data_IF_085303666022
#
_entry.id   IF_085303666022
#
_cell.length_a   1.000
_cell.length_b   1.000
_cell.length_c   1.000
_cell.angle_alpha   90.00
_cell.angle_beta   90.00
_cell.angle_gamma   90.00
#
_symmetry.space_group_name_H-M   'P 1'
#
loop_
_entity.id
_entity.type
_entity.pdbx_description
1 polymer ?
#
# COMPACT_ATOMS: atom_id res chain seq x y z
N UNK A 1 -9.91 -9.49 -76.55
CA UNK A 1 -10.43 -10.74 -76.63
C UNK A 1 -9.77 -11.29 -75.56
N UNK A 2 -11.10 -12.01 -74.75
CA UNK A 2 -11.03 -12.80 -73.80
C UNK A 2 -10.70 -12.61 -72.44
N UNK A 3 -11.97 -12.46 -71.63
CA UNK A 3 -12.79 -12.41 -70.71
C UNK A 3 -11.29 -13.58 -69.36
N UNK A 4 -11.50 -13.09 -67.88
CA UNK A 4 -11.24 -14.00 -67.01
C UNK A 4 -11.79 -13.31 -65.55
N UNK A 5 -12.84 -13.93 -65.09
CA UNK A 5 -13.64 -13.39 -63.60
C UNK A 5 -12.60 -14.05 -62.84
N UNK A 6 -12.36 -13.79 -61.78
CA UNK A 6 -13.26 -14.71 -60.38
C UNK A 6 -12.20 -14.33 -58.88
N UNK A 7 -12.96 -13.68 -58.49
CA UNK A 7 -13.08 -13.41 -57.29
C UNK A 7 -12.19 -13.45 -55.88
N UNK A 8 -11.75 -13.01 -54.75
CA UNK A 8 -11.65 -12.64 -53.45
C UNK A 8 -11.58 -14.29 -52.52
N UNK A 9 -10.58 -14.45 -51.95
CA UNK A 9 -10.83 -15.83 -50.40
C UNK A 9 -10.71 -15.14 -49.45
N UNK A 10 -11.16 -14.65 -48.88
CA UNK A 10 -11.50 -14.86 -47.61
C UNK A 10 -11.01 -15.63 -46.54
N UNK A 11 -9.70 -16.18 -45.60
CA UNK A 11 -9.35 -16.91 -45.18
C UNK A 11 -10.03 -16.48 -44.08
N UNK A 12 -10.92 -17.75 -43.10
CA UNK A 12 -11.45 -18.04 -42.22
C UNK A 12 -10.62 -19.11 -41.57
N UNK A 13 -9.69 -18.43 -40.57
CA UNK A 13 -8.95 -19.48 -39.03
C UNK A 13 -9.62 -19.70 -38.24
N UNK A 14 -10.38 -21.27 -38.25
CA UNK A 14 -10.75 -21.80 -37.19
C UNK A 14 -9.52 -22.23 -36.93
N UNK A 15 -9.23 -21.97 -35.83
CA UNK A 15 -8.34 -22.93 -34.71
C UNK A 15 -9.28 -23.93 -33.96
N UNK A 16 -9.02 -25.09 -34.07
CA UNK A 16 -10.01 -26.15 -33.05
C UNK A 16 -9.92 -26.33 -31.86
N UNK A 17 -11.48 -26.72 -31.39
CA UNK A 17 -11.43 -27.16 -30.31
C UNK A 17 -11.62 -28.48 -30.26
N UNK A 18 -10.00 -28.81 -30.20
CA UNK A 18 -9.71 -30.65 -29.32
C UNK A 18 -9.98 -30.49 -27.87
N UNK A 19 -11.17 -31.32 -28.17
CA UNK A 19 -11.81 -32.14 -26.70
C UNK A 19 -10.48 -32.43 -25.89
N UNK A 20 -10.45 -31.58 -24.81
CA UNK A 20 -10.33 -32.44 -23.56
C UNK A 20 -11.03 -32.20 -22.11
N UNK A 21 -11.88 -33.59 -22.60
CA UNK A 21 -12.95 -34.09 -21.72
C UNK A 21 -12.30 -35.40 -21.23
N UNK A 22 -12.45 -35.13 -20.15
CA UNK A 22 -11.94 -36.49 -19.22
C UNK A 22 -10.74 -36.38 -18.07
N UNK A 23 -10.28 -35.67 -17.61
CA UNK A 23 -9.53 -36.36 -15.90
C UNK A 23 -10.08 -34.75 -15.14
N UNK A 24 -11.03 -34.78 -14.93
CA UNK A 24 -11.46 -33.42 -13.77
C UNK A 24 -11.20 -34.72 -12.92
N UNK A 25 -10.52 -35.17 -12.10
CA UNK A 25 -10.30 -35.69 -10.62
C UNK A 25 -11.17 -34.87 -9.67
N UNK A 26 -12.38 -35.45 -9.23
CA UNK A 26 -12.85 -34.61 -8.05
C UNK A 26 -12.21 -34.84 -6.87
N UNK A 27 -10.86 -34.39 -6.87
CA UNK A 27 -9.95 -34.23 -5.43
C UNK A 27 -11.23 -32.97 -4.97
N UNK A 28 -12.18 -33.86 -4.23
CA UNK A 28 -12.55 -32.80 -3.09
C UNK A 28 -11.38 -32.57 -2.06
N UNK A 29 -11.05 -31.05 -2.30
CA UNK A 29 -10.37 -30.34 -1.16
C UNK A 29 -10.60 -30.08 -0.14
N UNK A 30 -9.38 -30.97 0.87
CA UNK A 30 -9.67 -30.91 1.94
C UNK A 30 -9.92 -29.40 2.63
N UNK A 31 -10.91 -29.31 3.11
CA UNK A 31 -11.51 -27.85 3.63
C UNK A 31 -10.56 -27.15 4.35
N UNK A 32 -10.24 -26.51 3.51
CA UNK A 32 -8.98 -25.06 4.60
C UNK A 32 -9.15 -25.38 6.04
N UNK A 33 -7.98 -25.67 7.02
CA UNK A 33 -7.61 -25.61 8.60
C UNK A 33 -8.65 -24.04 8.51
N UNK A 34 -9.17 -24.25 9.55
CA UNK A 34 -9.64 -22.95 9.56
C UNK A 34 -8.37 -22.48 10.98
N UNK A 35 -8.32 -21.03 10.84
CA UNK A 35 -7.44 -20.27 11.50
C UNK A 35 -8.09 -19.93 12.44
N UNK A 36 -7.58 -19.51 13.73
CA UNK A 36 -7.60 -18.92 14.95
C UNK A 36 -7.78 -17.34 14.75
N UNK A 37 -8.97 -17.06 15.08
CA UNK A 37 -9.01 -15.37 14.75
C UNK A 37 -9.66 -15.15 13.68
N UNK A 38 -10.84 -15.89 13.42
CA UNK A 38 -11.49 -15.66 12.11
C UNK A 38 -12.92 -14.78 12.70
N UNK A 39 -13.39 -13.56 11.82
CA UNK A 39 -13.84 -12.59 12.11
C UNK A 39 -13.89 -11.78 13.30
N UNK A 40 -12.59 -11.35 13.34
CA UNK A 40 -12.22 -10.53 14.26
C UNK A 40 -11.75 -9.44 13.56
N UNK A 41 -12.12 -7.85 14.60
CA UNK A 41 -11.17 -7.03 14.53
C UNK A 41 -9.97 -6.43 15.23
N UNK A 42 -8.99 -6.10 14.34
CA UNK A 42 -7.87 -5.64 15.32
C UNK A 42 -8.18 -4.06 15.39
N UNK A 43 -7.71 -3.29 15.90
CA UNK A 43 -7.39 -1.85 16.20
C UNK A 43 -5.42 -1.52 16.52
N UNK A 44 -4.97 -0.82 15.86
CA UNK A 44 -3.91 -0.64 16.03
C UNK A 44 -3.14 0.38 15.71
N UNK A 45 -1.93 0.79 15.86
CA UNK A 45 -1.59 2.08 15.80
C UNK A 45 -0.01 2.15 15.36
N UNK A 46 0.65 2.55 14.10
CA UNK A 46 1.73 2.41 13.23
C UNK A 46 2.84 2.85 14.05
N UNK A 47 3.86 3.07 15.05
CA UNK A 47 4.43 3.68 15.63
C UNK A 47 5.66 4.48 15.36
N UNK A 48 6.08 3.82 13.48
CA UNK A 48 7.32 4.70 12.84
C UNK A 48 6.59 6.50 12.74
N UNK A 49 5.33 6.57 12.92
CA UNK A 49 5.06 7.93 12.26
C UNK A 49 4.79 8.47 14.05
N UNK A 50 4.40 8.23 14.99
CA UNK A 50 4.67 9.73 16.20
C UNK A 50 6.47 9.54 16.49
N UNK A 51 6.74 8.83 16.45
CA UNK A 51 8.37 8.79 16.79
C UNK A 51 9.10 9.40 16.08
N UNK A 52 9.03 8.69 14.69
CA UNK A 52 10.22 9.62 13.84
C UNK A 52 9.66 10.69 13.18
N UNK A 53 7.93 10.67 12.77
CA UNK A 53 7.57 12.02 11.71
C UNK A 53 6.57 12.89 12.65
N UNK A 54 6.58 12.81 13.88
CA UNK A 54 5.56 13.27 15.01
C UNK A 54 4.57 12.84 13.98
N UNK A 55 2.88 13.30 14.85
CA UNK A 55 1.65 12.76 14.49
C UNK A 55 1.44 11.75 14.88
N UNK A 56 0.04 11.37 13.93
CA UNK A 56 -0.30 9.90 14.51
C UNK A 56 -0.57 8.92 13.11
N UNK A 57 -0.98 7.82 13.73
CA UNK A 57 -1.38 6.49 12.90
C UNK A 57 -2.66 5.98 13.75
N UNK A 58 -3.14 5.49 12.96
CA UNK A 58 -4.43 4.50 13.69
C UNK A 58 -4.56 3.14 11.90
N UNK A 59 -4.66 2.17 12.27
CA UNK A 59 -5.34 1.47 11.94
C UNK A 59 -6.58 0.27 12.09
N UNK A 60 -7.25 0.15 11.36
CA UNK A 60 -8.49 -0.88 11.58
C UNK A 60 -8.09 -2.30 10.70
N UNK A 61 -8.02 -3.64 11.57
CA UNK A 61 -7.56 -4.98 10.71
C UNK A 61 -9.20 -5.91 11.03
N UNK A 62 -9.63 -6.29 9.98
CA UNK A 62 -11.06 -7.17 9.66
C UNK A 62 -10.35 -8.28 9.37
N UNK A 63 -10.53 -9.61 10.11
CA UNK A 63 -10.20 -10.53 9.60
C UNK A 63 -11.47 -11.46 9.08
N UNK A 64 -11.58 -11.30 8.28
CA UNK A 64 -13.20 -12.04 7.25
C UNK A 64 -13.10 -12.80 6.92
N UNK A 65 -14.21 -13.96 7.80
CA UNK A 65 -13.83 -15.13 7.73
C UNK A 65 -12.61 -15.96 7.58
N UNK A 66 -11.98 -17.01 7.20
CA UNK A 66 -10.92 -17.39 7.28
C UNK A 66 -9.54 -17.23 7.07
N UNK A 67 -9.59 -16.29 6.11
CA UNK A 67 -7.87 -15.91 5.63
C UNK A 67 -8.29 -14.90 4.63
N UNK A 68 -9.47 -14.12 4.18
CA UNK A 68 -9.64 -12.34 4.16
C UNK A 68 -8.83 -11.69 4.86
N UNK A 69 -7.97 -10.28 4.69
CA UNK A 69 -8.25 -9.40 5.89
C UNK A 69 -8.19 -8.20 5.13
N UNK A 70 -8.95 -7.49 5.64
CA UNK A 70 -9.28 -6.15 5.03
C UNK A 70 -8.80 -5.13 6.04
N UNK A 71 -8.15 -3.99 5.52
CA UNK A 71 -7.30 -3.11 6.36
C UNK A 71 -7.94 -1.82 5.95
N UNK A 72 -8.12 -1.06 7.00
CA UNK A 72 -8.39 0.39 6.49
C UNK A 72 -6.99 1.19 7.61
N UNK A 73 -6.28 2.52 6.66
CA UNK A 73 -5.53 3.23 7.31
C UNK A 73 -5.67 4.49 7.58
N UNK A 74 -5.58 5.44 8.31
CA UNK A 74 -5.19 6.68 8.40
C UNK A 74 -4.49 7.14 9.16
N UNK A 75 -3.40 8.21 8.79
CA UNK A 75 -2.36 8.87 9.46
C UNK A 75 -2.14 10.29 9.67
N UNK A 76 -1.95 11.22 10.40
CA UNK A 76 -1.52 12.88 10.29
C UNK A 76 -0.94 13.73 11.17
N UNK A 77 -0.67 14.73 10.39
CA UNK A 77 -0.02 15.87 10.97
C UNK A 77 1.44 15.52 10.96
N UNK A 78 2.05 14.25 10.09
CA UNK A 78 3.39 14.37 9.70
C UNK A 78 4.50 15.28 9.27
N UNK A 79 5.79 15.48 9.99
CA UNK A 79 7.35 16.37 9.41
C UNK A 79 7.62 15.34 8.82
N UNK A 80 8.61 15.26 7.77
CA UNK A 80 9.42 14.57 7.36
C UNK A 80 11.15 15.12 8.63
N UNK A 81 11.36 14.65 8.82
CA UNK A 81 13.06 15.04 10.11
C UNK A 81 14.09 14.86 8.89
N UNK A 82 15.18 15.78 9.15
CA UNK A 82 15.92 16.02 7.92
C UNK A 82 16.87 14.87 7.39
N UNK A 83 16.99 13.72 8.57
CA UNK A 83 17.70 12.61 8.09
C UNK A 83 16.79 11.70 7.23
N UNK A 84 15.52 11.90 7.06
CA UNK A 84 14.27 10.73 6.35
C UNK A 84 14.18 11.65 5.14
N UNK A 85 14.61 13.03 4.84
CA UNK A 85 14.61 13.47 2.93
C UNK A 85 15.80 13.06 1.95
N UNK A 86 15.39 13.14 0.54
CA UNK A 86 16.40 13.14 0.33
C UNK A 86 17.46 13.81 -0.15
N UNK A 87 18.91 13.74 0.06
CA UNK A 87 19.69 14.48 -0.91
C UNK A 87 19.10 15.89 -1.97
N UNK A 88 18.24 15.90 -2.57
CA UNK A 88 17.69 16.42 -3.41
C UNK A 88 16.66 17.41 -2.61
N UNK A 89 16.12 17.10 -1.80
CA UNK A 89 15.04 17.55 -0.68
C UNK A 89 15.81 18.71 0.58
N UNK A 90 17.03 17.56 0.54
CA UNK A 90 17.96 18.30 1.30
C UNK A 90 18.18 20.02 1.01
N UNK A 91 18.63 19.60 -0.39
CA UNK A 91 19.67 20.55 -1.13
C UNK A 91 18.79 22.01 -1.04
N UNK A 92 17.53 21.55 -1.55
CA UNK A 92 16.32 22.35 -1.98
C UNK A 92 15.80 23.57 -0.36
N UNK A 93 16.28 22.59 0.52
CA UNK A 93 15.60 23.11 2.23
C UNK A 93 14.48 22.95 2.11
N UNK A 94 13.80 22.06 1.90
CA UNK A 94 12.23 21.68 1.24
C UNK A 94 11.69 21.23 2.84
N UNK A 95 10.89 21.74 3.78
CA UNK A 95 10.06 21.55 4.37
C UNK A 95 8.96 20.83 3.86
N UNK A 96 8.79 19.83 4.38
CA UNK A 96 7.84 18.80 3.88
C UNK A 96 6.90 18.12 4.49
N UNK A 97 5.70 18.11 4.60
CA UNK A 97 4.29 17.87 5.54
C UNK A 97 3.74 16.88 5.46
N UNK A 98 2.96 16.01 5.90
CA UNK A 98 1.94 15.26 5.65
C UNK A 98 0.75 15.81 6.54
N UNK A 99 0.07 16.63 6.10
CA UNK A 99 -1.53 16.94 7.05
C UNK A 99 -2.39 15.34 7.22
N UNK A 100 -2.20 14.44 5.96
CA UNK A 100 -3.36 12.91 5.82
C UNK A 100 -2.53 12.31 5.09
N UNK A 101 -2.48 11.00 5.52
CA UNK A 101 -2.40 10.17 4.45
C UNK A 101 -3.14 8.65 4.87
N UNK A 102 -3.74 8.25 4.09
CA UNK A 102 -5.13 7.52 4.26
C UNK A 102 -4.87 6.17 3.17
N UNK A 103 -5.39 4.98 3.43
CA UNK A 103 -5.43 3.44 2.23
C UNK A 103 -6.48 2.48 2.42
N UNK A 104 -6.29 1.60 2.12
CA UNK A 104 -7.38 0.70 2.50
C UNK A 104 -6.39 -0.57 2.00
N UNK A 105 -6.33 -1.92 2.60
CA UNK A 105 -6.02 -2.79 2.16
C UNK A 105 -6.28 -4.11 2.23
N UNK A 106 -6.80 -4.85 1.30
CA UNK A 106 -7.24 -6.55 1.04
C UNK A 106 -5.85 -7.97 0.90
N UNK A 107 -5.97 -8.44 1.90
CA UNK A 107 -4.73 -9.41 2.13
C UNK A 107 -5.04 -10.79 2.39
N UNK A 108 -3.98 -11.41 2.87
CA UNK A 108 -4.55 -13.16 2.54
C UNK A 108 -3.32 -14.06 4.20
N UNK A 109 -4.45 -14.05 4.80
CA UNK A 109 -3.49 -14.51 5.90
C UNK A 109 -2.37 -16.37 5.93
N UNK A 110 -1.56 -15.72 5.87
CA UNK A 110 -0.42 -17.38 5.74
C UNK A 110 -0.55 -18.23 7.02
N UNK A 111 -1.10 -17.49 8.43
CA UNK A 111 -1.21 -18.20 9.48
C UNK A 111 -1.90 -17.10 10.49
N UNK A 112 -2.43 -17.78 11.99
CA UNK A 112 -3.05 -16.89 12.64
C UNK A 112 -2.03 -15.90 12.99
N UNK A 113 -1.28 -15.30 13.18
CA UNK A 113 -0.30 -14.22 12.93
C UNK A 113 0.45 -13.31 12.19
N UNK A 114 0.25 -14.29 10.90
CA UNK A 114 1.07 -13.77 10.19
C UNK A 114 -0.17 -13.57 8.60
N UNK A 115 0.26 -12.25 7.80
CA UNK A 115 -0.37 -12.40 6.60
C UNK A 115 0.00 -10.74 5.54
N UNK A 116 0.43 -11.26 4.54
CA UNK A 116 0.40 -10.82 3.48
C UNK A 116 -0.93 -9.64 2.94
N UNK A 117 -0.49 -8.46 2.53
CA UNK A 117 -1.75 -7.40 2.00
C UNK A 117 -1.33 -6.96 0.82
N UNK A 118 -2.13 -6.50 0.07
CA UNK A 118 -1.40 -5.69 -1.02
C UNK A 118 -2.40 -4.28 -0.24
N UNK A 119 -1.73 -2.96 -0.78
CA UNK A 119 -2.06 -1.97 -0.05
C UNK A 119 -2.53 -0.77 -0.58
N UNK A 120 -3.46 0.29 -0.86
CA UNK A 120 -3.26 1.33 -1.68
C UNK A 120 -3.46 2.46 -0.64
N UNK A 121 -2.61 3.61 -1.01
CA UNK A 121 -2.24 4.60 -0.32
C UNK A 121 -2.52 5.92 -0.97
N UNK A 122 -3.10 6.96 -0.91
CA UNK A 122 -2.58 8.37 -0.95
C UNK A 122 -2.30 9.49 0.34
N UNK A 123 -1.37 9.93 -0.18
CA UNK A 123 -0.07 11.01 0.78
C UNK A 123 -0.49 12.51 0.26
N UNK A 124 -0.75 13.19 1.30
CA UNK A 124 -0.97 14.83 0.89
C UNK A 124 0.25 15.16 1.47
N UNK A 125 0.77 16.30 0.54
CA UNK A 125 2.19 16.57 0.87
C UNK A 125 1.56 18.23 0.75
N UNK A 126 2.32 18.33 1.58
CA UNK A 126 2.27 20.20 1.71
C UNK A 126 3.44 20.57 1.99
N UNK A 127 4.75 21.64 1.01
CA UNK A 127 5.84 21.57 0.87
C UNK A 127 6.21 23.19 0.33
N UNK A 128 7.07 23.76 1.60
CA UNK A 128 7.96 24.97 1.46
C UNK A 128 9.01 24.95 1.37
N UNK A 129 9.77 25.91 0.66
CA UNK A 129 11.08 25.96 0.04
C UNK A 129 11.93 26.70 0.68
N UNK A 130 12.53 27.14 1.48
CA UNK A 130 13.33 27.79 2.34
C UNK A 130 14.09 29.42 1.76
N UNK A 131 13.83 29.79 1.69
CA UNK A 131 14.30 30.94 1.24
C UNK A 131 13.87 31.36 0.11
N UNK A 132 12.84 31.23 -0.45
CA UNK A 132 11.72 31.19 -1.69
C UNK A 132 10.22 31.63 -0.73
N UNK A 133 9.71 32.05 -1.81
CA UNK A 133 7.93 32.39 -2.03
C UNK A 133 7.32 31.05 -2.26
N UNK A 134 8.13 29.81 -2.86
CA UNK A 134 7.56 28.86 -3.52
C UNK A 134 6.60 28.07 -2.54
N UNK A 135 5.60 27.11 -2.84
CA UNK A 135 5.08 26.14 -1.73
C UNK A 135 3.90 25.65 -3.15
N UNK A 136 4.21 24.31 -2.77
CA UNK A 136 3.26 23.10 -3.69
C UNK A 136 2.70 22.32 -2.40
N UNK A 137 1.77 21.60 -3.29
CA UNK A 137 0.45 20.94 -2.12
C UNK A 137 0.31 19.72 -3.33
N UNK A 138 0.43 18.56 -3.06
CA UNK A 138 0.34 17.42 -4.03
C UNK A 138 -0.38 16.39 -3.38
N UNK A 139 -1.22 15.35 -3.78
CA UNK A 139 -1.50 13.83 -3.37
C UNK A 139 -0.50 13.23 -4.26
N UNK A 140 0.18 12.29 -3.54
CA UNK A 140 1.29 10.98 -4.16
C UNK A 140 0.12 9.72 -3.87
N UNK A 141 -0.60 8.85 -4.53
CA UNK A 141 -0.69 7.65 -5.16
C UNK A 141 0.62 6.62 -4.82
N UNK A 142 -0.31 5.98 -3.89
CA UNK A 142 0.66 3.91 -3.77
C UNK A 142 0.19 3.28 -3.62
N UNK A 143 0.59 2.16 -4.39
CA UNK A 143 0.31 0.67 -4.12
C UNK A 143 1.81 -0.43 -3.84
N UNK A 144 1.33 -0.92 -2.94
CA UNK A 144 2.43 -1.72 -2.37
C UNK A 144 1.91 -3.34 -1.76
N UNK A 145 2.75 -4.11 -2.15
CA UNK A 145 2.94 -5.47 -1.28
C UNK A 145 3.00 -5.33 -0.12
N UNK A 146 2.82 -6.03 1.29
CA UNK A 146 3.19 -5.88 2.49
C UNK A 146 3.16 -7.14 3.57
N UNK A 147 4.49 -7.63 3.81
CA UNK A 147 4.32 -8.43 5.29
C UNK A 147 4.01 -7.94 7.09
N UNK A 148 3.08 -8.40 7.46
CA UNK A 148 3.04 -8.43 8.51
C UNK A 148 2.56 -9.60 9.82
N UNK A 149 3.21 -9.29 10.74
CA UNK A 149 3.57 -10.24 11.67
C UNK A 149 3.08 -9.99 12.70
N UNK A 150 1.96 -10.49 13.83
CA UNK A 150 1.66 -10.18 15.23
C UNK A 150 2.31 -11.16 16.36
N UNK A 151 2.79 -10.20 17.11
CA UNK A 151 3.13 -10.90 18.24
C UNK A 151 1.71 -11.14 19.44
N UNK A 152 1.25 -11.72 20.15
CA UNK A 152 0.26 -11.07 21.32
C UNK A 152 0.91 -11.45 22.34
N UNK A 153 0.71 -10.66 23.47
CA UNK A 153 1.54 -10.64 24.80
C UNK A 153 0.67 -11.22 25.84
N UNK A 154 0.58 -12.42 25.33
CA UNK A 154 -0.11 -13.47 26.45
C UNK A 154 -1.51 -14.82 25.52
N UNK A 155 -1.45 -15.55 26.50
CA UNK A 155 -2.10 -16.48 25.68
C UNK A 155 -3.92 -15.87 25.60
N UNK A 156 -4.37 -15.29 26.28
CA UNK A 156 -5.73 -14.89 26.14
C UNK A 156 -6.10 -13.30 26.39
N UNK A 157 -4.42 -12.61 25.61
CA UNK A 157 -5.07 -10.79 25.44
C UNK A 157 -5.01 -10.66 24.25
N UNK A 158 -5.91 -9.97 23.63
CA UNK A 158 -5.78 -9.55 22.49
C UNK A 158 -4.44 -8.45 22.13
N UNK A 159 -4.02 -7.82 23.17
CA UNK A 159 -2.94 -7.01 22.85
C UNK A 159 -1.74 -7.15 22.05
N UNK A 160 -1.19 -6.87 20.74
CA UNK A 160 0.08 -7.31 20.17
C UNK A 160 1.20 -6.32 20.04
N UNK A 161 1.86 -6.81 19.41
CA UNK A 161 2.98 -5.85 18.71
C UNK A 161 2.98 -6.48 17.24
N UNK A 162 2.79 -5.44 16.15
CA UNK A 162 3.17 -6.01 14.50
C UNK A 162 4.45 -5.18 14.34
N UNK A 163 4.92 -6.68 13.81
CA UNK A 163 5.73 -6.15 12.87
C UNK A 163 5.56 -6.23 11.58
N UNK A 164 5.92 -4.83 11.17
CA UNK A 164 5.59 -5.16 9.19
C UNK A 164 6.44 -4.43 8.27
N UNK A 165 6.89 -4.88 7.34
CA UNK A 165 7.82 -4.65 6.27
C UNK A 165 6.72 -4.64 4.46
N UNK A 166 6.84 -2.96 3.91
CA UNK A 166 6.28 -2.96 2.89
C UNK A 166 7.13 -2.52 2.10
N UNK A 167 6.72 -2.70 0.78
CA UNK A 167 7.45 -1.84 -0.14
C UNK A 167 6.41 -0.90 -1.12
N UNK A 168 6.32 0.34 -0.91
CA UNK A 168 5.62 0.95 -2.11
C UNK A 168 6.06 1.72 -3.29
N UNK A 169 4.92 0.79 -3.86
CA UNK A 169 5.39 1.95 -5.83
C UNK A 169 4.55 3.02 -5.64
N UNK A 170 5.16 4.12 -6.07
CA UNK A 170 4.19 5.68 -6.57
C UNK A 170 3.61 5.13 -8.12
N UNK A 171 2.74 5.60 -7.80
CA UNK A 171 1.58 5.16 -9.18
C UNK A 171 1.22 6.60 -9.84
N UNK A 172 1.08 7.35 -9.02
CA UNK A 172 0.93 8.57 -9.89
C UNK A 172 1.16 9.84 -8.12
N UNK A 173 1.10 10.64 -8.91
CA UNK A 173 1.27 11.96 -8.04
C UNK A 173 -0.08 12.93 -8.76
N UNK A 174 -0.27 13.57 -8.18
CA UNK A 174 -1.54 15.30 -8.59
C UNK A 174 -0.25 16.16 -9.18
N UNK A 175 0.72 16.31 -9.45
CA UNK A 175 1.78 17.22 -9.64
C UNK A 175 1.97 17.18 -11.33
N UNK A 176 1.89 17.76 -12.42
CA UNK A 176 1.72 17.58 -13.56
C UNK A 176 3.57 17.13 -14.00
N UNK A 177 3.28 16.03 -14.50
CA UNK A 177 4.78 15.36 -14.74
C UNK A 177 5.26 14.56 -13.07
N UNK A 178 4.73 14.33 -12.09
CA UNK A 178 5.43 14.38 -11.26
C UNK A 178 5.86 15.38 -10.20
N UNK A 179 6.17 16.49 -11.12
CA UNK A 179 7.20 17.52 -10.85
C UNK A 179 6.41 19.15 -10.67
N UNK A 180 7.32 19.60 -9.72
CA UNK A 180 7.30 21.10 -9.45
C UNK A 180 8.00 21.57 -9.82
N UNK A 181 8.51 22.78 -10.66
CA UNK A 181 9.42 23.66 -11.12
C UNK A 181 9.36 25.25 -10.55
N UNK A 182 9.95 26.13 -9.50
CA UNK A 182 9.98 26.75 -8.87
C UNK A 182 11.61 27.39 -9.13
N UNK A 183 11.62 29.07 -9.38
CA UNK A 183 12.90 29.55 -8.87
C UNK A 183 13.51 29.54 -7.47
N UNK A 184 14.44 29.08 -7.04
CA UNK A 184 15.36 28.99 -6.00
C UNK A 184 15.85 30.35 -5.42
N UNK A 185 16.55 30.16 -4.11
CA UNK A 185 16.27 31.36 -3.01
C UNK A 185 18.13 31.76 -4.05
N UNK A 186 19.22 31.44 -5.04
CA UNK A 186 19.77 31.72 -5.98
C UNK A 186 20.00 32.33 -7.09
N UNK A 187 18.25 32.42 -7.77
CA UNK A 187 17.79 32.51 -8.55
C UNK A 187 17.67 31.75 -10.20
N UNK A 188 18.26 30.56 -9.55
CA UNK A 188 18.07 29.55 -10.71
C UNK A 188 16.89 28.41 -10.60
N UNK A 189 16.29 28.04 -11.56
CA UNK A 189 15.46 27.01 -11.86
C UNK A 189 15.71 25.27 -11.26
N UNK A 190 15.20 25.46 -10.38
CA UNK A 190 14.50 23.96 -9.16
C UNK A 190 13.52 23.18 -9.75
N UNK A 191 13.74 21.99 -9.58
CA UNK A 191 12.70 21.37 -10.08
C UNK A 191 12.29 19.98 -8.53
N UNK A 192 11.45 20.26 -7.89
CA UNK A 192 11.06 19.27 -6.93
C UNK A 192 10.49 18.05 -7.67
N UNK A 193 10.26 17.03 -7.14
CA UNK A 193 9.86 15.96 -7.46
C UNK A 193 8.85 15.49 -6.73
N UNK A 194 7.46 14.62 -7.06
CA UNK A 194 6.60 14.28 -5.71
C UNK A 194 7.50 13.02 -5.18
N UNK A 195 7.47 13.08 -3.78
CA UNK A 195 8.21 12.46 -3.21
C UNK A 195 7.31 10.94 -2.91
N UNK A 196 8.99 10.17 -2.84
CA UNK A 196 8.89 8.51 -3.58
C UNK A 196 8.83 8.00 -1.89
N UNK A 197 7.88 6.63 -1.93
CA UNK A 197 7.77 6.17 -0.41
C UNK A 197 8.80 4.72 -0.19
N UNK A 198 8.99 4.04 -1.32
CA UNK A 198 9.96 3.04 -1.47
C UNK A 198 9.72 2.35 0.18
N UNK A 199 10.74 1.50 0.17
CA UNK A 199 11.08 0.62 1.21
C UNK A 199 10.94 0.92 2.55
N UNK A 200 9.40 0.33 3.72
CA UNK A 200 9.50 0.82 5.01
C UNK A 200 9.50 -0.18 5.78
N UNK A 201 9.44 -0.16 7.11
CA UNK A 201 9.42 -1.14 7.97
C UNK A 201 8.92 -0.87 9.12
N UNK A 202 7.69 -1.20 9.76
CA UNK A 202 7.43 -0.44 11.09
C UNK A 202 7.06 -1.45 12.10
N UNK A 203 6.72 -1.12 13.58
CA UNK A 203 6.26 -1.29 14.29
C UNK A 203 4.77 -0.89 14.88
N UNK A 204 4.27 -1.69 15.62
CA UNK A 204 2.71 -0.96 15.85
C UNK A 204 2.40 -1.67 16.88
N UNK A 205 1.85 -1.52 17.61
CA UNK A 205 0.74 -1.98 18.78
C UNK A 205 -0.91 -1.98 18.42
N UNK A 206 -1.19 -2.89 18.84
CA UNK A 206 -2.76 -3.27 18.73
C UNK A 206 -3.61 -3.97 19.70
N UNK A 207 -4.46 -3.46 19.24
CA UNK A 207 -5.73 -4.89 20.11
C UNK A 207 -6.79 -5.71 19.32
N UNK A 208 -6.50 -6.83 19.75
CA UNK A 208 -7.48 -8.20 18.85
C UNK A 208 -8.95 -8.25 19.52
N UNK A 209 -9.95 -7.73 18.72
CA UNK A 209 -11.18 -7.66 19.63
C UNK A 209 -11.75 -9.29 19.47
N UNK A 210 -11.94 -10.11 20.47
CA UNK A 210 -12.77 -11.66 20.63
C UNK A 210 -11.67 -12.31 20.94
N UNK A 211 -10.54 -11.87 20.99
CA UNK A 211 -9.45 -12.72 21.52
C UNK A 211 -9.25 -13.23 22.91
N UNK A 212 -10.29 -12.37 23.77
CA UNK A 212 -9.84 -12.96 25.12
C UNK A 212 -11.58 -13.57 26.13
N UNK A 213 -11.80 -14.06 24.78
CA UNK A 213 -13.17 -15.04 24.72
C UNK A 213 -12.82 -16.16 25.30
N UNK A 214 -11.75 -16.77 26.47
CA UNK A 214 -11.84 -18.20 26.28
C UNK A 214 -12.37 -19.00 25.28
N UNK A 215 -11.78 -20.01 24.61
CA UNK A 215 -12.56 -21.22 23.84
C UNK A 215 -12.66 -22.04 25.28
#
# INVERSE_FOLDING_TARGET
MKTLLLTTTFMLLTFGSVLAQDTLTNVQAKPARSLRYANTFTLGSKLVQPIVFGGFNINGVYYAGNRLTLEYSHGGFLTYPEYTKSPEQTAQKATIKIPWTTGFGVGYRLTPTLDARMEFKAHRFNVDFEGTNASVNYTTFTVGPGLYYRQYLGRTTGFNVELSTRYWYDVASSLQNNEFAYTGSNGERQVHEAVKMGLSFNVGVGYTFGRNRTR
#
